data_IF_928549327476
#
_entry.id   IF_928549327476
#
_cell.length_a   1.000
_cell.length_b   1.000
_cell.length_c   1.000
_cell.angle_alpha   90.00
_cell.angle_beta   90.00
_cell.angle_gamma   90.00
#
_symmetry.space_group_name_H-M   'P 1'
#
loop_
_entity.id
_entity.type
_entity.pdbx_description
1 polymer ?
#
# COMPACT_ATOMS: atom_id res chain seq x y z
N UNK A 1 12.23 -10.53 -5.93
CA UNK A 1 11.86 -10.88 -7.14
C UNK A 1 9.89 -11.26 -6.61
N UNK A 2 9.01 -10.92 -6.77
CA UNK A 2 7.92 -10.83 -6.56
C UNK A 2 6.89 -11.88 -6.92
N UNK A 3 6.11 -12.36 -6.30
CA UNK A 3 5.40 -13.53 -6.54
C UNK A 3 4.38 -13.31 -7.79
N UNK A 4 4.85 -11.98 -8.75
CA UNK A 4 4.30 -12.19 -10.30
C UNK A 4 5.40 -11.65 -10.82
N UNK A 5 5.73 -11.71 -11.97
CA UNK A 5 6.40 -11.35 -12.89
C UNK A 5 4.93 -10.66 -14.00
N UNK A 6 5.54 -9.34 -13.88
CA UNK A 6 4.61 -8.43 -14.44
C UNK A 6 5.69 -7.61 -15.78
N UNK A 7 5.03 -7.69 -17.04
CA UNK A 7 5.20 -6.71 -18.37
C UNK A 7 5.56 -5.68 -18.12
N UNK A 8 6.04 -4.84 -18.69
CA UNK A 8 6.39 -3.25 -19.21
C UNK A 8 5.07 -2.46 -18.93
N UNK A 9 4.39 -3.61 -20.35
CA UNK A 9 3.17 -3.21 -20.88
C UNK A 9 2.13 -2.44 -20.04
N UNK A 10 2.00 -3.30 -19.38
CA UNK A 10 1.07 -3.15 -18.21
C UNK A 10 1.37 -2.16 -17.06
N UNK A 11 2.65 -1.57 -16.87
CA UNK A 11 2.87 -0.58 -15.74
C UNK A 11 2.83 0.71 -16.35
N UNK A 12 2.83 0.89 -18.13
CA UNK A 12 2.37 1.93 -19.15
C UNK A 12 0.83 1.87 -18.86
N UNK A 13 0.19 0.85 -19.06
CA UNK A 13 -1.24 0.72 -18.82
C UNK A 13 -2.05 1.26 -17.91
N UNK A 14 -1.17 1.08 -17.05
CA UNK A 14 -1.96 2.07 -15.45
C UNK A 14 -1.67 2.88 -15.26
N UNK A 15 -0.41 3.51 -15.63
CA UNK A 15 -0.08 4.54 -16.25
C UNK A 15 -1.22 5.53 -17.30
N UNK A 16 -1.33 5.20 -18.42
CA UNK A 16 -1.91 5.91 -19.42
C UNK A 16 -3.58 6.20 -18.57
N UNK A 17 -3.70 4.94 -18.14
CA UNK A 17 -5.01 5.06 -17.57
C UNK A 17 -5.21 5.74 -16.33
N UNK A 18 -4.83 6.13 -15.54
CA UNK A 18 -4.65 7.39 -14.33
C UNK A 18 -4.47 8.46 -15.07
N UNK A 19 -3.53 8.74 -16.10
CA UNK A 19 -3.32 9.71 -16.99
C UNK A 19 -4.66 10.16 -17.70
N UNK A 20 -5.48 9.57 -18.37
CA UNK A 20 -6.85 9.73 -19.33
C UNK A 20 -7.66 9.97 -17.75
N UNK A 21 -7.96 9.27 -17.06
CA UNK A 21 -9.28 9.09 -16.12
C UNK A 21 -9.04 10.38 -14.66
N UNK A 22 -8.00 9.91 -13.96
CA UNK A 22 -7.59 10.34 -12.89
C UNK A 22 -7.85 9.24 -12.03
N UNK A 23 -8.34 8.76 -12.46
CA UNK A 23 -9.04 7.36 -11.56
C UNK A 23 -7.46 6.68 -10.86
N UNK A 24 -7.28 6.32 -9.94
CA UNK A 24 -6.23 5.22 -9.21
C UNK A 24 -6.84 3.61 -9.60
N UNK A 25 -5.54 2.91 -9.76
CA UNK A 25 -5.93 2.15 -10.57
C UNK A 25 -4.61 0.57 -10.05
N UNK A 26 -4.97 -0.45 -9.27
CA UNK A 26 -4.35 -1.26 -9.25
C UNK A 26 -4.27 -2.73 -9.64
N UNK A 27 -3.16 -3.53 -9.44
CA UNK A 27 -3.37 -5.03 -9.51
C UNK A 27 -3.37 -5.79 -8.14
N UNK A 28 -4.09 -6.76 -7.87
CA UNK A 28 -4.10 -7.37 -6.22
C UNK A 28 -3.80 -9.16 -6.64
N UNK A 29 -3.18 -9.23 -5.48
CA UNK A 29 -3.16 -10.81 -5.83
C UNK A 29 -4.27 -11.60 -5.25
N UNK A 30 -4.78 -12.67 -5.30
CA UNK A 30 -5.80 -13.40 -4.40
C UNK A 30 -5.37 -14.05 -3.25
N UNK A 31 -4.18 -13.68 -2.67
CA UNK A 31 -3.88 -14.25 -1.44
C UNK A 31 -5.02 -13.63 0.13
N UNK A 32 -4.99 -13.58 1.17
CA UNK A 32 -6.02 -13.23 2.03
C UNK A 32 -5.48 -11.70 2.24
N UNK A 33 -4.83 -11.15 2.52
CA UNK A 33 -4.00 -9.41 2.51
C UNK A 33 -4.71 -8.87 0.93
N UNK A 34 -4.82 -9.60 0.42
CA UNK A 34 -4.81 -9.14 -0.87
C UNK A 34 -3.74 -8.24 -1.48
N UNK A 35 -2.46 -8.44 -1.61
CA UNK A 35 -1.30 -7.40 -1.72
C UNK A 35 -1.14 -7.40 -3.37
N UNK A 36 -0.95 -5.68 -2.98
CA UNK A 36 -0.74 -4.89 -4.61
C UNK A 36 0.45 -5.68 -5.32
N UNK A 37 0.17 -6.29 -6.47
CA UNK A 37 1.06 -6.96 -7.33
C UNK A 37 1.94 -5.39 -8.33
N UNK A 38 1.01 -4.88 -8.52
CA UNK A 38 1.39 -3.50 -9.46
C UNK A 38 0.68 -1.83 -9.04
N UNK A 39 0.66 -0.84 -9.07
CA UNK A 39 -0.49 0.22 -8.82
C UNK A 39 -0.03 1.66 -9.65
N UNK A 40 -0.79 2.59 -9.84
CA UNK A 40 -0.69 4.13 -10.27
C UNK A 40 -1.70 4.54 -10.05
N UNK A 41 -1.50 5.89 -9.07
CA UNK A 41 -0.05 6.39 -8.92
C UNK A 41 0.60 5.40 -7.86
N UNK A 42 2.03 5.14 -7.88
CA UNK A 42 2.57 4.81 -6.54
C UNK A 42 2.49 5.53 -5.58
N UNK A 43 2.14 5.47 -4.34
CA UNK A 43 2.41 6.22 -2.97
C UNK A 43 3.39 7.29 -3.07
N UNK A 44 2.93 8.26 -3.16
CA UNK A 44 3.98 9.74 -3.52
C UNK A 44 4.61 9.73 -1.91
N UNK A 45 5.90 9.59 -2.38
CA UNK A 45 7.10 10.08 -1.17
C UNK A 45 6.58 11.11 -0.30
N UNK A 46 6.26 12.25 -0.93
CA UNK A 46 5.72 13.54 -0.18
C UNK A 46 4.66 13.28 0.07
N UNK A 47 4.50 14.27 1.40
CA UNK A 47 3.05 14.13 2.20
C UNK A 47 1.93 15.04 1.43
N UNK A 48 2.45 16.09 0.66
CA UNK A 48 1.33 17.16 0.40
C UNK A 48 0.81 16.43 -1.06
N UNK A 49 1.54 14.99 -1.63
CA UNK A 49 0.98 14.90 -3.12
C UNK A 49 0.02 13.87 -2.73
N UNK A 50 -0.35 13.52 -1.31
CA UNK A 50 -1.07 11.84 -1.10
C UNK A 50 -2.44 12.61 -1.05
N UNK A 51 -3.15 11.01 -1.89
CA UNK A 51 -4.57 11.78 -2.13
C UNK A 51 -5.53 11.55 -0.45
N UNK A 52 -7.18 12.18 -0.45
CA UNK A 52 -7.39 12.46 0.60
C UNK A 52 -7.70 11.04 1.15
N UNK A 53 -7.77 10.07 0.71
CA UNK A 53 -7.48 8.50 0.96
C UNK A 53 -6.59 7.81 1.67
N UNK A 54 -5.34 8.40 1.25
CA UNK A 54 -4.28 7.96 1.74
C UNK A 54 -4.15 9.10 2.73
N UNK A 55 -4.06 9.92 2.46
CA UNK A 55 -3.43 10.99 4.44
C UNK A 55 -5.13 10.87 5.24
N UNK A 56 -6.25 10.35 4.78
CA UNK A 56 -6.71 9.08 5.83
C UNK A 56 -6.64 8.48 6.56
N UNK A 57 -5.86 7.51 5.90
CA UNK A 57 -5.23 6.03 6.17
C UNK A 57 -4.30 6.21 7.03
N UNK A 58 -3.98 7.49 6.61
CA UNK A 58 -2.30 7.46 7.71
C UNK A 58 -2.28 7.89 9.17
N UNK A 59 -3.82 8.98 8.96
CA UNK A 59 -4.37 9.39 10.70
C UNK A 59 -5.01 8.69 11.36
N UNK A 60 -5.84 7.75 10.50
CA UNK A 60 -6.74 6.94 11.28
C UNK A 60 -6.57 5.31 11.15
N UNK A 61 -6.59 4.61 12.13
CA UNK A 61 -6.47 3.06 11.93
C UNK A 61 -7.95 2.66 12.15
N UNK A 62 -8.66 3.72 12.33
CA UNK A 62 -10.26 3.51 12.41
C UNK A 62 -10.47 3.79 11.24
N UNK A 63 -10.33 4.49 10.53
CA UNK A 63 -10.48 5.01 8.89
C UNK A 63 -10.37 3.70 8.19
N UNK A 64 -8.57 3.24 8.03
CA UNK A 64 -7.89 2.00 7.61
C UNK A 64 -8.92 0.96 7.65
N UNK A 65 -9.60 0.47 9.08
CA UNK A 65 -10.18 -0.57 8.99
C UNK A 65 -11.45 -0.71 8.32
N UNK A 66 -12.28 0.35 8.37
CA UNK A 66 -13.15 0.26 7.49
C UNK A 66 -13.40 0.49 5.65
N UNK A 67 -12.00 0.94 5.48
CA UNK A 67 -11.75 0.59 3.80
C UNK A 67 -11.72 -0.63 3.58
N UNK A 68 -10.56 -1.36 4.66
CA UNK A 68 -10.03 -2.72 4.05
C UNK A 68 -11.43 -3.43 3.75
N UNK A 69 -12.16 -3.25 5.26
CA UNK A 69 -13.36 -4.26 5.43
C UNK A 69 -14.74 -3.87 4.06
N UNK A 70 -14.68 -2.70 3.24
CA UNK A 70 -15.27 -2.82 2.17
C UNK A 70 -14.73 -3.16 0.74
N UNK A 71 -13.22 -3.21 0.73
CA UNK A 71 -12.63 -3.75 -0.60
C UNK A 71 -12.70 -5.46 -0.35
N UNK A 72 -12.57 -5.71 0.38
CA UNK A 72 -12.38 -7.08 1.73
C UNK A 72 -13.58 -7.69 0.85
N UNK A 73 -14.81 -7.20 0.99
CA UNK A 73 -16.38 -8.00 0.83
C UNK A 73 -16.49 -7.66 -0.73
N UNK A 74 -15.75 -6.70 -1.51
CA UNK A 74 -15.84 -6.60 -2.95
C UNK A 74 -14.86 -8.01 -3.81
N UNK A 75 -13.42 -7.74 -2.85
CA UNK A 75 -12.96 -8.91 -3.81
C UNK A 75 -13.51 -10.47 -3.43
N UNK A 76 -14.10 -10.61 -1.85
CA UNK A 76 -14.63 -12.24 -1.98
C UNK A 76 -15.76 -12.26 -3.35
N UNK A 77 -16.91 -11.21 -3.50
CA UNK A 77 -17.47 -11.23 -4.38
C UNK A 77 -17.29 -11.36 -5.43
N UNK A 78 -16.64 -10.72 -6.00
CA UNK A 78 -15.80 -10.71 -7.48
C UNK A 78 -15.06 -11.96 -7.48
N UNK A 79 -14.67 -12.69 -6.75
CA UNK A 79 -13.77 -14.26 -6.53
C UNK A 79 -14.81 -15.19 -6.87
N UNK A 80 -16.04 -14.69 -5.90
CA UNK A 80 -17.00 -15.93 -5.97
C UNK A 80 -17.91 -16.08 -7.47
N UNK A 81 -18.25 -14.61 -8.02
CA UNK A 81 -18.88 -14.52 -8.78
C UNK A 81 -18.04 -14.76 -10.57
N UNK A 82 -17.29 -14.14 -10.13
CA UNK A 82 -15.98 -14.23 -11.33
C UNK A 82 -16.45 -12.67 -12.29
N UNK A 83 -17.16 -11.86 -11.63
CA UNK A 83 -17.90 -10.56 -12.24
C UNK A 83 -17.44 -9.45 -11.79
N UNK A 84 -17.04 -8.26 -12.33
CA UNK A 84 -17.25 -6.99 -11.62
C UNK A 84 -17.62 -6.89 -11.13
N UNK A 85 -17.47 -6.21 -9.60
CA UNK A 85 -17.87 -5.75 -8.30
C UNK A 85 -17.94 -4.39 -8.52
N UNK A 86 -18.67 -3.42 -8.67
CA UNK A 86 -18.83 -1.98 -7.95
C UNK A 86 -19.35 -1.96 -6.99
N UNK A 87 -19.00 -0.96 -6.07
CA UNK A 87 -19.44 -0.74 -4.72
C UNK A 87 -18.80 0.53 -4.51
N UNK A 88 -19.89 1.52 -3.74
CA UNK A 88 -19.12 2.57 -2.86
C UNK A 88 -18.64 2.21 -1.45
N UNK A 89 -17.59 2.66 -1.20
CA UNK A 89 -17.10 2.46 0.13
C UNK A 89 -17.70 3.47 1.34
N UNK A 90 -16.81 2.98 2.73
CA UNK A 90 -17.74 3.49 3.83
C UNK A 90 -17.33 5.17 3.61
N UNK A 91 -16.96 5.83 3.01
CA UNK A 91 -17.64 7.53 2.24
C UNK A 91 -17.85 7.64 1.09
N UNK A 92 -18.67 6.99 0.61
CA UNK A 92 -19.35 6.84 -0.35
C UNK A 92 -18.60 7.20 -1.96
N UNK A 93 -17.21 7.10 -1.91
CA UNK A 93 -16.58 6.81 -3.09
C UNK A 93 -16.95 5.86 -4.18
N UNK A 94 -16.86 5.70 -5.23
CA UNK A 94 -17.33 5.00 -6.12
C UNK A 94 -15.73 3.84 -6.63
N UNK A 95 -15.61 2.69 -6.11
CA UNK A 95 -14.57 2.08 -6.03
C UNK A 95 -15.22 0.39 -7.08
N UNK A 96 -14.44 -0.03 -7.82
CA UNK A 96 -14.70 -1.76 -8.41
C UNK A 96 -13.33 -2.34 -7.93
N UNK A 97 -13.90 -3.77 -8.01
CA UNK A 97 -12.87 -5.08 -8.23
C UNK A 97 -13.14 -5.63 -9.83
N UNK A 98 -12.42 -6.12 -10.74
CA UNK A 98 -12.39 -6.69 -11.71
C UNK A 98 -11.77 -7.92 -11.84
N UNK A 99 -11.70 -9.21 -11.92
CA UNK A 99 -11.68 -10.32 -11.85
C UNK A 99 -10.75 -10.43 -13.05
N UNK A 100 -9.27 -10.81 -13.10
CA UNK A 100 -8.59 -11.33 -14.02
C UNK A 100 -8.86 -12.77 -13.97
N UNK A 101 -9.08 -13.35 -15.20
CA UNK A 101 -9.49 -14.39 -15.47
C UNK A 101 -8.33 -15.94 -15.82
N UNK A 102 -8.57 -16.73 -15.47
CA UNK A 102 -7.70 -17.95 -15.80
C UNK A 102 -8.45 -19.16 -16.18
N UNK A 103 -9.55 -18.92 -17.27
CA UNK A 103 -10.85 -19.86 -17.35
C UNK A 103 -11.39 -19.03 -16.51
N UNK A 104 -12.09 -20.24 -15.96
CA UNK A 104 -13.47 -19.89 -14.67
C UNK A 104 -12.74 -19.44 -13.20
N UNK A 105 -11.05 -19.50 -13.23
CA UNK A 105 -9.86 -19.12 -12.06
C UNK A 105 -10.11 -18.01 -11.98
N UNK A 106 -10.11 -16.80 -10.78
CA UNK A 106 -9.20 -15.92 -10.63
C UNK A 106 -7.85 -15.87 -10.40
N UNK A 107 -7.02 -15.62 -11.08
CA UNK A 107 -5.96 -15.41 -11.17
C UNK A 107 -4.90 -13.63 -10.14
N UNK A 108 -5.92 -13.10 -10.34
CA UNK A 108 -5.52 -11.75 -9.91
C UNK A 108 -6.76 -10.43 -9.98
N UNK A 109 -6.48 -9.45 -9.45
CA UNK A 109 -7.53 -8.44 -9.39
C UNK A 109 -7.33 -7.31 -10.21
N UNK A 110 -8.56 -6.80 -10.99
CA UNK A 110 -7.74 -5.31 -10.83
C UNK A 110 -8.53 -4.40 -10.20
N UNK A 111 -8.48 -3.71 -9.75
CA UNK A 111 -8.81 -2.54 -8.68
C UNK A 111 -8.73 -1.51 -9.34
N UNK A 112 -9.80 -0.15 -9.38
CA UNK A 112 -10.07 0.81 -9.39
C UNK A 112 -11.19 1.96 -8.75
N UNK A 113 -10.44 3.22 -8.27
CA UNK A 113 -11.32 3.67 -7.31
C UNK A 113 -10.92 4.73 -6.63
N UNK A 114 -11.75 5.33 -5.28
CA UNK A 114 -11.73 6.41 -4.92
C UNK A 114 -12.42 7.38 -6.16
N UNK A 115 -13.40 7.45 -6.22
CA UNK A 115 -14.00 8.59 -6.91
C UNK A 115 -15.03 9.02 -6.22
N UNK A 116 -15.26 10.28 -6.64
CA UNK A 116 -16.21 11.07 -6.17
C UNK A 116 -17.49 10.63 -6.95
N UNK A 117 -18.91 10.72 -5.91
CA UNK A 117 -20.01 10.22 -7.20
C UNK A 117 -20.41 11.78 -7.17
N UNK A 118 -20.88 11.78 -8.38
CA UNK A 118 -21.10 13.87 -9.01
C UNK A 118 -22.33 13.29 -8.30
N UNK A 119 -22.89 14.51 -7.92
CA UNK A 119 -24.13 14.85 -7.12
C UNK A 119 -24.70 16.41 -7.89
N UNK A 120 -25.76 16.75 -7.35
CA UNK A 120 -26.89 17.94 -7.60
C UNK A 120 -26.27 19.18 -6.79
N UNK A 121 -25.90 18.46 -5.60
CA UNK A 121 -25.30 19.43 -4.28
C UNK A 121 -23.87 19.55 -5.01
N UNK A 122 -23.23 20.77 -4.30
CA UNK A 122 -21.94 21.49 -4.51
C UNK A 122 -20.72 20.57 -4.38
N UNK A 123 -19.82 19.98 -5.62
CA UNK A 123 -18.87 19.34 -5.69
C UNK A 123 -17.54 19.48 -4.53
N UNK A 124 -18.17 19.97 -3.62
CA UNK A 124 -17.31 20.39 -2.66
C UNK A 124 -17.38 19.52 -0.82
N UNK A 125 -16.40 20.05 -0.15
CA UNK A 125 -15.72 19.99 1.13
C UNK A 125 -16.36 20.76 1.96
N UNK A 126 -17.20 20.72 3.02
CA UNK A 126 -17.42 22.33 3.25
C UNK A 126 -16.33 22.68 4.69
N UNK A 127 -16.00 23.33 5.27
CA UNK A 127 -15.12 23.47 6.58
C UNK A 127 -15.46 22.79 7.67
N UNK A 128 -16.99 22.68 7.25
CA UNK A 128 -17.64 22.31 8.76
C UNK A 128 -17.78 20.96 8.70
N UNK A 129 -18.06 20.52 7.58
CA UNK A 129 -17.93 18.74 6.89
C UNK A 129 -16.33 18.68 7.23
N UNK A 130 -15.44 18.58 6.85
CA UNK A 130 -14.23 18.14 7.49
C UNK A 130 -13.84 18.20 8.41
N UNK A 131 -14.20 19.35 9.66
CA UNK A 131 -14.11 19.31 10.57
C UNK A 131 -15.20 18.29 11.73
N UNK A 132 -15.77 17.73 11.03
CA UNK A 132 -17.12 16.94 11.61
C UNK A 132 -16.03 15.38 11.45
N UNK A 133 -15.61 15.39 9.65
CA UNK A 133 -14.90 14.17 9.29
C UNK A 133 -13.87 14.29 10.33
N UNK A 134 -12.67 15.23 10.64
CA UNK A 134 -11.81 14.63 11.69
C UNK A 134 -12.21 14.46 12.88
N UNK A 135 -13.23 15.07 13.68
CA UNK A 135 -13.44 14.76 14.65
C UNK A 135 -13.87 13.37 14.95
N UNK A 136 -14.99 12.94 13.73
CA UNK A 136 -15.61 11.38 13.63
C UNK A 136 -14.44 10.68 13.61
N UNK A 137 -12.89 10.59 12.81
CA UNK A 137 -12.20 9.93 12.74
C UNK A 137 -11.15 9.97 14.16
N UNK A 138 -11.44 10.57 14.39
CA UNK A 138 -10.32 11.11 15.14
C UNK A 138 -9.03 11.35 14.89
N UNK A 139 -9.02 12.07 13.70
CA UNK A 139 -7.67 12.31 13.07
C UNK A 139 -7.21 13.79 13.88
N UNK A 140 -6.22 13.13 14.87
CA UNK A 140 -5.78 13.98 16.09
C UNK A 140 -4.30 14.28 15.62
N UNK A 141 -3.68 13.84 14.09
CA UNK A 141 -2.49 14.47 13.61
C UNK A 141 -2.69 15.93 13.49
N UNK A 142 -1.72 16.37 14.40
CA UNK A 142 -1.90 18.06 14.14
C UNK A 142 -1.50 18.23 12.61
N UNK A 143 -0.65 17.59 11.93
CA UNK A 143 -0.31 17.82 10.49
C UNK A 143 -1.40 18.40 9.78
N UNK A 144 -2.93 17.73 9.89
CA UNK A 144 -3.60 17.64 9.13
C UNK A 144 -4.74 18.31 9.41
N UNK A 145 -4.59 19.63 8.90
CA UNK A 145 -6.07 20.94 8.80
C UNK A 145 -7.55 20.13 8.23
N UNK A 146 -8.47 20.68 8.78
CA UNK A 146 -9.76 20.25 8.35
C UNK A 146 -9.35 20.72 6.50
N UNK A 147 -9.01 22.16 6.03
CA UNK A 147 -8.44 22.81 4.66
C UNK A 147 -7.57 21.52 3.85
N UNK A 148 -6.37 21.06 4.79
CA UNK A 148 -5.83 19.94 3.90
C UNK A 148 -6.84 18.80 3.38
N UNK A 149 -7.61 18.08 4.05
CA UNK A 149 -8.67 17.07 3.84
C UNK A 149 -9.76 17.90 2.57
N UNK A 150 -9.86 19.04 3.06
CA UNK A 150 -10.99 19.71 1.86
C UNK A 150 -10.12 20.02 0.47
N UNK A 151 -9.11 20.14 0.22
CA UNK A 151 -7.71 20.49 -0.87
C UNK A 151 -7.90 18.87 -1.57
N UNK A 152 -7.74 18.38 -0.54
CA UNK A 152 -7.41 17.05 -0.98
C UNK A 152 -8.37 16.24 -1.60
N UNK A 153 -9.66 16.44 -0.97
CA UNK A 153 -11.11 15.90 -1.77
C UNK A 153 -11.05 16.47 -2.28
N UNK A 154 -10.90 17.65 -3.09
CA UNK A 154 -11.28 18.67 -4.37
C UNK A 154 -10.69 18.03 -5.94
N UNK A 155 -9.84 17.36 -5.20
CA UNK A 155 -8.66 17.20 -6.16
C UNK A 155 -9.23 15.48 -6.34
N UNK A 156 -9.90 14.93 -5.74
CA UNK A 156 -10.33 13.72 -5.95
C UNK A 156 -11.32 13.67 -7.06
N UNK A 157 -10.94 12.61 -8.34
CA UNK A 157 -11.91 12.39 -9.55
C UNK A 157 -13.27 12.68 -8.95
N UNK A 158 -14.09 13.08 -9.73
CA UNK A 158 -15.48 13.34 -10.10
C UNK A 158 -16.27 12.56 -11.00
N UNK A 159 -17.04 11.88 -11.17
CA UNK A 159 -18.00 11.57 -12.11
C UNK A 159 -19.51 10.87 -11.63
N UNK A 160 -20.24 10.91 -12.59
CA UNK A 160 -21.70 10.21 -12.51
C UNK A 160 -21.47 8.52 -12.49
N UNK A 161 -21.97 7.85 -11.74
CA UNK A 161 -22.23 5.84 -11.92
C UNK A 161 -21.78 5.80 -13.37
N UNK A 162 -22.45 6.11 -14.40
CA UNK A 162 -22.71 5.57 -15.56
C UNK A 162 -21.46 5.61 -16.71
N UNK A 163 -20.66 6.79 -16.18
CA UNK A 163 -19.31 7.26 -16.90
C UNK A 163 -18.05 5.99 -16.20
N UNK A 164 -18.21 6.06 -14.48
CA UNK A 164 -17.46 5.09 -13.66
C UNK A 164 -17.93 3.60 -14.65
N UNK A 165 -18.91 3.45 -14.75
CA UNK A 165 -19.25 1.99 -15.41
C UNK A 165 -18.96 1.71 -16.20
N UNK A 166 -18.55 2.75 -17.19
CA UNK A 166 -17.98 2.61 -18.54
C UNK A 166 -16.37 2.25 -18.54
N UNK A 167 -15.80 2.87 -17.42
CA UNK A 167 -14.26 2.64 -17.30
C UNK A 167 -13.91 1.18 -16.31
N UNK A 168 -15.42 0.58 -15.93
CA UNK A 168 -15.42 -0.80 -15.48
C UNK A 168 -15.42 -1.32 -16.74
N UNK A 169 -16.33 -1.37 -17.69
CA UNK A 169 -16.59 -2.20 -18.50
C UNK A 169 -15.55 -2.57 -19.94
N UNK A 170 -14.87 -1.03 -20.08
CA UNK A 170 -13.44 -1.73 -20.82
C UNK A 170 -12.79 -2.35 -19.86
N UNK A 171 -11.93 -1.82 -18.73
CA UNK A 171 -11.30 -2.75 -17.79
C UNK A 171 -11.42 -4.00 -17.78
N UNK A 172 -12.88 -4.69 -17.69
CA UNK A 172 -12.97 -6.22 -17.77
C UNK A 172 -12.96 -6.68 -18.87
N UNK A 173 -13.17 -6.03 -20.23
CA UNK A 173 -12.68 -6.00 -21.28
C UNK A 173 -11.37 -6.39 -21.49
N UNK A 174 -10.18 -5.22 -20.64
CA UNK A 174 -8.93 -5.49 -20.97
C UNK A 174 -8.35 -6.68 -19.80
N UNK A 175 -8.97 -6.90 -18.93
CA UNK A 175 -8.56 -7.92 -18.05
C UNK A 175 -8.41 -9.13 -18.65
N UNK A 176 -9.45 -9.84 -18.97
CA UNK A 176 -9.21 -11.29 -20.10
C UNK A 176 -8.13 -11.13 -20.82
N UNK A 177 -7.96 -9.69 -21.71
CA UNK A 177 -6.19 -10.08 -22.75
C UNK A 177 -5.11 -9.71 -21.99
N UNK A 178 -5.32 -9.42 -20.82
CA UNK A 178 -3.93 -9.61 -19.57
C UNK A 178 -3.25 -10.93 -18.97
N UNK A 179 -5.11 -11.65 -19.11
CA UNK A 179 -4.42 -12.79 -18.84
C UNK A 179 -3.88 -13.74 -20.36
N UNK A 180 -4.32 -13.45 -21.75
CA UNK A 180 -4.94 -14.25 -22.83
C UNK A 180 -3.05 -14.71 -23.02
N UNK A 181 -2.15 -12.85 -23.36
CA UNK A 181 -1.20 -12.77 -23.65
C UNK A 181 0.37 -13.09 -22.60
N UNK A 182 -0.54 -13.40 -21.01
CA UNK A 182 0.59 -13.69 -20.53
C UNK A 182 1.25 -12.16 -20.25
N UNK A 183 0.86 -11.25 -19.49
CA UNK A 183 1.22 -9.98 -19.65
C UNK A 183 1.58 -9.65 -17.53
N UNK A 184 0.55 -10.99 -16.94
CA UNK A 184 1.10 -11.38 -15.80
C UNK A 184 1.21 -12.10 -15.63
N UNK A 185 2.29 -12.70 -15.00
CA UNK A 185 1.83 -14.49 -14.46
C UNK A 185 2.98 -14.97 -13.18
N UNK A 186 1.91 -15.67 -12.86
CA UNK A 186 2.50 -15.95 -11.17
C UNK A 186 3.70 -16.68 -11.62
N UNK A 187 5.06 -15.87 -10.90
CA UNK A 187 6.28 -16.50 -11.29
C UNK A 187 6.00 -18.43 -10.48
N UNK A 188 6.68 -19.28 -11.03
CA UNK A 188 6.58 -20.37 -10.87
C UNK A 188 7.45 -20.40 -9.33
N UNK A 189 6.83 -20.54 -8.20
CA UNK A 189 7.33 -20.37 -7.15
C UNK A 189 9.16 -19.84 -6.96
N UNK A 190 9.34 -18.31 -7.02
CA UNK A 190 10.52 -17.95 -7.24
C UNK A 190 11.58 -18.14 -5.96
N UNK A 191 12.14 -18.91 -5.42
CA UNK A 191 12.80 -18.53 -4.52
C UNK A 191 13.42 -17.33 -3.72
N UNK A 192 13.43 -16.51 -4.81
CA UNK A 192 13.14 -14.67 -4.47
C UNK A 192 11.83 -14.34 -3.60
N UNK A 193 10.32 -14.97 -3.83
CA UNK A 193 9.32 -15.03 -3.93
C UNK A 193 8.89 -15.23 -2.18
N UNK A 194 9.63 -16.37 -2.25
CA UNK A 194 9.15 -17.38 -1.27
C UNK A 194 10.09 -16.82 -0.01
N UNK A 195 11.57 -16.22 -0.07
CA UNK A 195 12.78 -15.57 1.17
C UNK A 195 12.03 -14.02 0.99
N UNK A 196 10.93 -13.02 0.45
CA UNK A 196 10.54 -12.33 0.72
C UNK A 196 9.48 -12.47 1.90
N UNK A 197 8.70 -13.53 1.07
CA UNK A 197 7.01 -13.82 1.85
C UNK A 197 7.87 -14.17 3.49
N UNK A 198 8.73 -15.27 3.30
CA UNK A 198 9.52 -15.46 4.71
C UNK A 198 10.00 -14.95 5.79
N UNK A 199 10.78 -13.58 5.12
CA UNK A 199 11.27 -12.63 6.00
C UNK A 199 10.40 -11.93 6.54
N UNK A 200 9.22 -11.28 5.77
CA UNK A 200 7.88 -10.47 6.49
C UNK A 200 7.24 -11.03 6.90
N UNK A 201 7.35 -12.44 7.26
CA UNK A 201 5.98 -13.30 7.87
C UNK A 201 7.09 -13.49 9.82
N UNK A 202 8.09 -13.43 9.90
CA UNK A 202 9.09 -13.78 10.24
C UNK A 202 9.96 -12.59 10.62
N UNK A 203 9.41 -11.19 10.95
CA UNK A 203 10.28 -10.18 11.20
C UNK A 203 10.11 -9.73 12.83
N UNK A 204 9.59 -10.32 13.10
CA UNK A 204 9.47 -9.94 14.83
C UNK A 204 9.66 -11.63 15.69
N UNK A 205 10.44 -12.77 14.93
CA UNK A 205 11.34 -13.50 15.12
C UNK A 205 12.73 -13.69 14.83
N UNK A 206 13.29 -14.38 15.45
CA UNK A 206 14.58 -14.38 15.89
C UNK A 206 15.07 -15.74 14.45
N UNK A 207 15.50 -15.58 13.35
CA UNK A 207 15.57 -15.68 12.41
C UNK A 207 16.94 -16.13 11.44
N UNK A 208 17.39 -16.94 11.18
CA UNK A 208 18.52 -16.98 9.96
C UNK A 208 18.41 -17.69 9.27
N UNK A 209 19.60 -17.36 8.47
CA UNK A 209 19.22 -18.09 6.75
C UNK A 209 19.25 -19.29 6.94
N UNK A 210 19.50 -20.21 8.29
CA UNK A 210 18.88 -21.74 8.22
C UNK A 210 18.01 -21.94 8.39
N UNK A 211 17.14 -20.96 8.77
CA UNK A 211 16.07 -21.31 9.12
C UNK A 211 14.99 -20.38 8.52
N UNK A 212 15.47 -19.92 7.24
CA UNK A 212 14.83 -19.76 5.81
C UNK A 212 15.24 -20.57 4.72
N UNK A 213 16.28 -21.34 4.97
CA UNK A 213 16.68 -22.43 4.21
C UNK A 213 16.04 -23.53 4.34
N UNK A 214 15.59 -23.56 5.70
CA UNK A 214 14.94 -24.92 6.20
C UNK A 214 13.31 -24.50 5.37
N UNK A 215 13.10 -23.75 5.79
CA UNK A 215 11.18 -23.21 4.73
C UNK A 215 11.56 -22.98 3.55
N UNK A 216 12.78 -22.93 3.00
CA UNK A 216 12.47 -22.69 1.42
C UNK A 216 12.94 -24.48 0.37
N UNK A 217 13.25 -24.89 1.38
CA UNK A 217 13.65 -26.94 1.05
C UNK A 217 14.64 -26.44 0.82
N UNK A 218 15.75 -25.80 0.45
CA UNK A 218 17.04 -25.36 0.09
C UNK A 218 17.58 -25.72 1.19
N UNK A 219 19.61 -25.46 0.73
CA UNK A 219 20.84 -24.92 2.00
C UNK A 219 21.06 -24.24 2.05
N UNK A 220 21.38 -23.64 2.83
CA UNK A 220 22.05 -22.15 3.89
C UNK A 220 22.72 -21.95 2.64
N UNK A 221 23.79 -22.86 2.15
CA UNK A 221 24.89 -22.24 1.25
C UNK A 221 24.09 -21.98 -0.07
N UNK A 222 23.23 -22.89 -0.76
CA UNK A 222 22.46 -22.89 -1.96
C UNK A 222 21.92 -21.30 -1.69
N UNK A 223 20.85 -20.99 -0.64
CA UNK A 223 20.17 -19.89 -0.53
C UNK A 223 21.43 -18.51 -0.05
N UNK A 224 22.41 -18.91 0.36
CA UNK A 224 23.07 -17.71 0.47
C UNK A 224 24.00 -17.04 -1.10
N UNK A 225 24.26 -18.23 -1.96
CA UNK A 225 24.65 -17.78 -3.23
C UNK A 225 23.72 -17.03 -3.77
N UNK A 226 21.95 -17.61 -3.73
CA UNK A 226 20.99 -17.08 -4.78
C UNK A 226 20.60 -15.72 -4.28
N UNK A 227 20.69 -15.88 -2.71
CA UNK A 227 20.66 -14.11 -2.62
C UNK A 227 21.70 -12.97 -2.42
N UNK A 228 23.18 -13.87 -2.75
CA UNK A 228 24.55 -12.79 -3.21
C UNK A 228 24.43 -12.67 -4.72
N UNK A 229 23.77 -13.65 -5.48
CA UNK A 229 24.15 -13.39 -7.03
C UNK A 229 22.45 -12.53 -7.36
N UNK A 230 21.32 -12.93 -7.06
CA UNK A 230 19.82 -12.47 -7.25
C UNK A 230 19.76 -11.29 -6.97
N UNK A 231 20.00 -10.92 -5.52
CA UNK A 231 19.28 -9.92 -4.79
C UNK A 231 21.07 -8.76 -4.27
N UNK A 232 21.53 -9.05 -4.66
CA UNK A 232 23.28 -8.34 -4.28
C UNK A 232 23.22 -8.06 -2.87
N UNK A 233 22.58 -8.73 -2.32
CA UNK A 233 22.75 -8.79 -0.54
C UNK A 233 23.19 -9.61 0.05
N UNK A 234 22.65 -10.01 1.44
CA UNK A 234 23.11 -11.00 2.45
C UNK A 234 21.59 -11.20 3.19
N UNK A 235 21.21 -12.47 3.72
CA UNK A 235 20.07 -12.94 3.91
C UNK A 235 19.96 -11.78 5.75
N UNK A 236 21.26 -11.72 6.38
CA UNK A 236 21.41 -10.92 7.09
C UNK A 236 21.07 -9.08 7.04
N UNK A 237 22.10 -8.88 5.80
CA UNK A 237 21.56 -7.30 5.78
C UNK A 237 20.65 -6.77 5.32
N UNK A 238 19.15 -8.25 4.28
CA UNK A 238 17.81 -8.23 3.75
C UNK A 238 16.76 -7.91 4.72
N UNK A 239 17.26 -8.73 6.03
CA UNK A 239 16.35 -9.13 7.19
C UNK A 239 16.24 -7.40 7.98
N UNK A 240 17.65 -7.05 8.25
CA UNK A 240 17.83 -5.95 8.82
C UNK A 240 17.28 -5.19 7.86
N UNK A 241 17.62 -4.93 6.85
CA UNK A 241 16.59 -3.89 5.84
C UNK A 241 15.32 -3.66 6.27
N UNK A 242 14.70 -4.59 6.05
CA UNK A 242 13.40 -4.98 6.04
C UNK A 242 12.89 -4.56 7.54
N UNK A 243 13.72 -4.86 8.74
CA UNK A 243 13.03 -4.45 9.93
C UNK A 243 13.74 -3.44 10.01
N UNK A 244 14.41 -2.52 9.53
CA UNK A 244 14.66 -0.85 9.53
C UNK A 244 13.06 -0.57 8.73
N UNK A 245 12.75 -0.51 7.85
CA UNK A 245 11.68 -0.46 7.13
C UNK A 245 10.41 -0.17 8.32
N UNK A 246 10.44 -1.40 8.83
CA UNK A 246 9.26 -1.52 9.53
C UNK A 246 9.20 -0.71 10.92
N UNK A 247 10.49 -0.81 10.86
CA UNK A 247 10.66 -0.03 12.23
C UNK A 247 9.93 1.55 11.91
N UNK A 248 10.75 2.04 10.83
CA UNK A 248 9.81 3.71 10.56
C UNK A 248 8.72 4.06 10.53
N UNK A 249 7.68 2.89 9.87
CA UNK A 249 6.24 2.43 10.17
C UNK A 249 5.86 2.73 11.81
N UNK A 250 6.71 1.74 12.76
CA UNK A 250 6.27 1.78 13.92
C UNK A 250 6.34 3.04 15.08
N UNK A 251 7.62 3.55 13.93
CA UNK A 251 7.69 4.90 14.43
C UNK A 251 6.88 6.09 14.23
N UNK A 252 6.32 5.83 12.84
CA UNK A 252 5.29 6.84 12.20
C UNK A 252 4.01 6.45 13.17
N UNK A 253 3.61 5.38 13.43
CA UNK A 253 2.26 5.06 13.74
C UNK A 253 1.63 4.72 15.27
N UNK A 254 2.35 4.85 15.78
CA UNK A 254 2.87 4.07 17.06
C UNK A 254 3.60 5.80 18.07
N UNK A 255 3.04 5.66 19.30
CA UNK A 255 4.25 6.61 20.24
C UNK A 255 4.82 5.40 21.37
N UNK A 256 5.05 3.58 20.61
CA UNK A 256 5.98 3.01 21.28
C UNK A 256 7.57 3.61 21.38
N UNK A 257 7.80 3.03 22.96
CA UNK A 257 9.41 3.70 23.31
C UNK A 257 10.21 2.71 21.89
N UNK A 258 11.03 3.33 22.10
CA UNK A 258 12.20 3.16 20.94
C UNK A 258 12.68 1.90 21.26
N UNK A 259 13.19 1.58 22.65
CA UNK A 259 13.63 0.29 23.45
C UNK A 259 12.74 -0.66 22.84
N UNK A 260 11.68 -0.67 23.19
CA UNK A 260 10.46 -1.99 22.64
C UNK A 260 9.88 -2.27 21.26
N UNK A 261 10.22 -1.10 20.26
CA UNK A 261 10.43 -0.81 18.81
C UNK A 261 11.89 -2.11 18.51
N UNK A 262 12.46 -1.93 18.86
CA UNK A 262 14.17 -2.40 18.70
C UNK A 262 13.84 -4.15 19.52
N UNK A 263 13.52 -4.56 20.50
CA UNK A 263 13.13 -5.53 21.45
C UNK A 263 12.31 -6.24 20.28
N UNK A 264 10.81 -5.66 19.80
CA UNK A 264 9.76 -6.17 19.09
C UNK A 264 10.40 -6.72 17.66
N UNK A 265 11.08 -5.97 17.42
CA UNK A 265 12.04 -6.15 15.83
C UNK A 265 13.58 -7.12 16.24
N UNK A 266 13.57 -7.80 17.56
CA UNK A 266 14.60 -8.65 17.97
C UNK A 266 15.68 -8.22 17.59
N UNK A 267 16.39 -7.06 17.89
CA UNK A 267 17.18 -6.71 18.02
C UNK A 267 17.27 -6.42 19.56
N UNK A 268 18.87 -7.60 20.09
CA UNK A 268 19.08 -7.77 21.26
C UNK A 268 20.09 -6.54 21.87
N UNK A 269 20.49 -5.52 21.32
CA UNK A 269 20.83 -4.35 21.57
C UNK A 269 20.02 -3.25 21.37
N UNK A 270 19.84 -2.62 22.26
CA UNK A 270 18.68 -1.15 21.17
C UNK A 270 19.94 -0.19 20.78
N UNK A 271 20.90 -0.40 21.37
CA UNK A 271 21.92 0.91 20.85
C UNK A 271 22.39 0.67 19.69
N UNK A 272 22.84 -0.74 19.38
CA UNK A 272 23.18 -1.52 18.35
C UNK A 272 21.76 -1.09 17.14
N UNK A 273 20.50 -1.50 17.79
CA UNK A 273 19.64 -0.80 16.68
C UNK A 273 19.70 0.49 15.96
N UNK A 274 19.22 1.53 16.64
CA UNK A 274 19.87 3.19 16.81
C UNK A 274 20.65 3.18 15.61
N UNK A 275 22.17 2.83 16.23
CA UNK A 275 23.15 2.71 15.08
C UNK A 275 22.79 2.33 13.53
N UNK A 276 21.77 0.90 13.49
CA UNK A 276 21.52 0.66 12.18
C UNK A 276 20.66 1.49 11.40
N UNK A 277 19.78 1.91 12.13
CA UNK A 277 18.70 2.94 12.03
C UNK A 277 19.67 3.98 11.25
N UNK A 278 20.07 4.48 12.13
CA UNK A 278 20.68 6.00 12.06
C UNK A 278 21.26 5.88 10.57
N UNK A 279 22.36 4.51 10.55
CA UNK A 279 23.40 4.22 9.04
C UNK A 279 21.92 4.45 7.90
N UNK A 280 21.05 3.36 8.42
CA UNK A 280 19.88 3.05 6.78
C UNK A 280 18.94 4.62 6.63
N UNK A 281 19.25 5.50 7.51
CA UNK A 281 18.11 6.47 7.30
C UNK A 281 18.89 7.85 7.23
N UNK A 282 19.83 7.89 7.39
CA UNK A 282 20.47 9.54 8.21
C UNK A 282 20.18 9.59 9.17
N UNK A 283 19.08 9.67 9.97
CA UNK A 283 18.76 9.92 11.50
C UNK A 283 18.47 9.35 12.57
N UNK A 284 18.67 9.53 13.62
CA UNK A 284 18.44 8.61 14.76
C UNK A 284 17.01 8.92 14.49
N UNK A 285 16.37 7.58 15.80
CA UNK A 285 14.97 7.45 15.67
C UNK A 285 14.59 8.33 16.09
N UNK A 286 15.08 9.47 17.19
CA UNK A 286 14.31 10.57 17.72
C UNK A 286 14.03 11.36 17.02
N UNK A 287 15.68 11.68 16.19
CA UNK A 287 15.21 12.74 15.34
C UNK A 287 14.21 12.70 13.68
N UNK A 288 14.04 11.41 13.84
CA UNK A 288 13.49 10.79 12.71
C UNK A 288 11.74 10.68 12.98
N UNK A 289 11.50 10.86 14.22
CA UNK A 289 9.96 10.76 15.05
C UNK A 289 10.05 12.15 15.35
N UNK A 290 10.85 12.93 15.65
CA UNK A 290 10.80 14.43 15.48
C UNK A 290 10.63 15.47 14.40
N UNK A 291 11.53 14.87 12.89
CA UNK A 291 11.09 15.64 12.06
C UNK A 291 9.89 15.19 11.64
N UNK A 292 9.24 14.19 11.71
CA UNK A 292 7.43 13.56 11.61
C UNK A 292 6.55 14.30 12.35
N UNK A 293 7.28 15.11 13.48
CA UNK A 293 6.39 15.97 13.86
C UNK A 293 7.10 17.53 13.59
N UNK A 294 8.36 17.79 13.44
CA UNK A 294 8.88 19.12 12.80
C UNK A 294 7.94 19.55 11.72
N UNK A 295 7.97 18.73 10.93
CA UNK A 295 6.70 18.76 9.50
C UNK A 295 5.69 18.83 9.79
N UNK A 296 5.54 19.26 10.95
CA UNK A 296 3.96 19.33 11.99
C UNK A 296 4.17 20.98 11.76
N UNK A 297 5.02 21.58 12.22
CA UNK A 297 5.74 22.52 13.07
C UNK A 297 6.04 23.94 11.73
N UNK A 298 6.80 23.63 11.33
CA UNK A 298 7.36 24.47 10.09
C UNK A 298 6.31 25.12 9.79
N UNK A 299 5.63 24.50 9.24
CA UNK A 299 4.54 25.11 8.46
C UNK A 299 3.68 26.12 9.04
N UNK A 300 3.37 26.20 10.29
CA UNK A 300 2.61 27.57 11.33
C UNK A 300 3.46 29.15 11.38
N UNK A 301 4.90 28.65 11.45
CA UNK A 301 5.30 29.95 11.55
C UNK A 301 6.02 30.99 10.49
N UNK A 302 6.15 30.74 8.92
CA UNK A 302 7.00 31.24 7.88
C UNK A 302 5.39 31.67 7.41
N UNK A 303 4.43 32.45 7.60
CA UNK A 303 3.43 33.34 6.86
C UNK A 303 3.63 34.91 7.07
N UNK A 304 4.56 35.44 6.21
CA UNK A 304 4.55 37.13 6.83
C UNK A 304 3.69 37.87 6.69
#
# INVERSE_FOLDING_TARGET
MGKFIVRPQIKLMLENFFRISGIRIGIYDTDEEMSIISDYPHWAPEFEHLTFCEKAKLCSGGFMKKCVSCDRKAFLKARETGKPQIYECHMGFLEAVIPILAGERVECFLMIGQVRKRTLAEDGMSEEAAREFSARFRITDIRYSAEDFRHAWGRMPCMDYETFSAYVYFLEICAQKIYSDNYIRRSERSVSGELIQYVRDNLYRNVGIADAARELDMSASHLSHFISKEMRTTFTKYLNDCRIEESKRLLSMTNMNIKNIALSLRYSDPAYFAKQFKKGTGMTCTEYRESLRRQSWETEDNDP
#
